data_IF_679680401401
#
_entry.id   IF_679680401401
#
_cell.length_a   1.000
_cell.length_b   1.000
_cell.length_c   1.000
_cell.angle_alpha   90.00
_cell.angle_beta   90.00
_cell.angle_gamma   90.00
#
_symmetry.space_group_name_H-M   'P 1'
#
loop_
_entity.id
_entity.type
_entity.pdbx_description
1 polymer ?
#
# COMPACT_ATOMS: atom_id res chain seq x y z
N UNK A 1 9.06 21.87 4.54
CA UNK A 1 8.36 21.52 3.06
C UNK A 1 7.34 20.60 3.17
N UNK A 2 6.61 20.80 1.79
CA UNK A 2 5.22 19.93 2.33
C UNK A 2 5.67 18.98 1.62
N UNK A 3 5.16 17.54 1.87
CA UNK A 3 5.86 16.25 0.95
C UNK A 3 4.96 16.02 0.00
N UNK A 4 5.39 15.69 -0.84
CA UNK A 4 5.36 15.46 -2.22
C UNK A 4 4.72 13.39 -2.24
N UNK A 5 3.33 13.55 -2.11
CA UNK A 5 3.19 12.15 -1.88
C UNK A 5 2.11 11.39 -3.36
N UNK A 6 2.89 10.35 -4.52
CA UNK A 6 2.37 10.14 -5.66
C UNK A 6 1.85 8.42 -5.12
N UNK A 7 0.87 8.42 -5.12
CA UNK A 7 -0.29 6.67 -5.22
C UNK A 7 -0.66 6.22 -6.30
N UNK A 8 0.08 5.42 -6.69
CA UNK A 8 0.35 4.33 -8.45
C UNK A 8 -0.97 3.10 -8.40
N UNK A 9 -1.73 3.11 -8.97
CA UNK A 9 -2.51 1.88 -9.01
C UNK A 9 -1.78 0.92 -9.84
N UNK A 10 -1.85 -0.50 -9.54
CA UNK A 10 -0.90 -1.24 -10.46
C UNK A 10 -1.70 -2.39 -10.71
N UNK A 11 -1.74 -3.11 -11.82
CA UNK A 11 -2.59 -4.63 -11.78
C UNK A 11 -1.30 -5.16 -12.79
N UNK A 12 -0.85 -6.70 -12.25
CA UNK A 12 -0.50 -7.52 -12.86
C UNK A 12 -1.02 -8.76 -12.96
N UNK A 13 -0.80 -9.18 -14.35
CA UNK A 13 -1.39 -10.91 -14.51
C UNK A 13 -0.06 -11.67 -14.41
N UNK A 14 -0.12 -12.66 -13.76
CA UNK A 14 0.62 -13.69 -13.68
C UNK A 14 1.32 -14.48 -14.50
N UNK A 15 2.45 -15.07 -14.66
CA UNK A 15 2.85 -15.66 -16.37
C UNK A 15 2.00 -16.82 -16.94
N UNK A 16 1.12 -17.24 -16.15
CA UNK A 16 0.32 -18.24 -16.60
C UNK A 16 -1.31 -17.91 -16.45
N UNK A 17 -1.50 -16.45 -16.78
CA UNK A 17 -2.94 -16.03 -16.83
C UNK A 17 -3.89 -16.67 -15.66
N UNK A 18 -3.12 -17.63 -14.24
CA UNK A 18 -3.81 -18.09 -13.37
C UNK A 18 -4.40 -17.60 -12.40
N UNK A 19 -3.67 -15.90 -12.46
CA UNK A 19 -3.60 -14.77 -10.81
C UNK A 19 -3.54 -13.57 -11.77
N UNK A 20 -4.54 -12.53 -10.91
CA UNK A 20 -4.46 -11.08 -11.71
C UNK A 20 -3.84 -10.40 -9.81
N UNK A 21 -2.99 -10.02 -9.79
CA UNK A 21 -2.22 -9.42 -8.70
C UNK A 21 -2.61 -7.62 -8.85
N UNK A 22 -3.31 -7.10 -7.61
CA UNK A 22 -3.19 -5.62 -8.04
C UNK A 22 -2.97 -4.83 -6.71
N UNK A 23 -2.19 -3.43 -6.80
CA UNK A 23 -1.97 -3.10 -5.23
C UNK A 23 -1.51 -1.60 -5.90
N UNK A 24 -0.67 -1.28 -4.47
CA UNK A 24 -0.39 0.68 -5.09
C UNK A 24 1.28 0.73 -4.75
N UNK A 25 1.50 1.37 -5.47
CA UNK A 25 2.80 2.03 -5.60
C UNK A 25 2.98 3.10 -4.70
N UNK A 26 3.71 3.59 -3.78
CA UNK A 26 3.61 5.09 -3.08
C UNK A 26 5.39 5.56 -3.59
N UNK A 27 5.16 6.99 -3.96
CA UNK A 27 6.48 7.33 -4.07
C UNK A 27 5.76 8.94 -2.78
N UNK A 28 7.65 9.24 -2.35
CA UNK A 28 7.37 9.93 -1.48
C UNK A 28 8.65 10.95 -1.79
N UNK A 29 8.20 12.44 -2.26
CA UNK A 29 9.06 13.36 -3.10
C UNK A 29 10.25 12.79 -3.63
N UNK A 30 9.64 11.92 -5.17
CA UNK A 30 10.23 11.26 -5.87
C UNK A 30 10.66 9.59 -5.56
N UNK A 31 11.26 9.66 -4.56
CA UNK A 31 11.19 8.42 -4.15
C UNK A 31 10.43 6.85 -3.93
N UNK A 32 10.80 5.62 -4.49
CA UNK A 32 9.28 4.98 -4.15
C UNK A 32 9.65 4.34 -3.25
N UNK A 33 8.91 3.93 -2.63
CA UNK A 33 8.92 3.19 -1.07
C UNK A 33 8.77 2.41 -0.63
N UNK A 34 7.36 1.63 -1.67
CA UNK A 34 6.29 0.76 -1.48
C UNK A 34 5.97 0.06 -2.70
N UNK A 35 5.89 -1.08 -3.28
CA UNK A 35 4.28 -1.63 -4.14
C UNK A 35 3.99 -2.82 -3.25
N UNK A 36 2.97 -2.78 -2.74
CA UNK A 36 2.24 -3.67 -1.94
C UNK A 36 0.89 -3.55 -1.87
N UNK A 37 -0.18 -4.70 -1.74
CA UNK A 37 -1.37 -5.06 -1.74
C UNK A 37 -1.89 -4.38 -0.67
N UNK A 38 -1.36 -4.18 0.27
CA UNK A 38 -1.70 -3.63 1.68
C UNK A 38 -2.09 -2.17 1.52
N UNK A 39 -2.94 -1.76 1.71
CA UNK A 39 -2.81 -0.25 2.22
C UNK A 39 -2.05 0.09 3.98
N UNK A 40 -2.31 -0.96 4.69
CA UNK A 40 -1.41 -0.51 5.94
C UNK A 40 -0.58 -0.43 6.21
N UNK A 41 0.66 -1.21 5.17
CA UNK A 41 1.64 -1.04 5.34
C UNK A 41 2.30 0.10 4.00
N UNK A 42 1.18 0.16 2.93
CA UNK A 42 1.94 1.63 2.65
C UNK A 42 1.53 3.21 3.21
N UNK A 43 0.81 3.01 4.08
CA UNK A 43 0.82 4.09 5.32
C UNK A 43 1.80 4.35 5.65
N UNK A 44 1.90 2.80 6.64
CA UNK A 44 3.39 2.98 7.34
C UNK A 44 4.54 3.26 6.89
N UNK A 45 4.91 2.78 5.67
CA UNK A 45 5.83 3.13 4.93
C UNK A 45 6.30 4.54 4.96
N UNK A 46 4.91 5.55 4.74
CA UNK A 46 5.00 6.94 4.75
C UNK A 46 5.02 7.68 5.28
N UNK A 47 4.88 7.19 6.63
CA UNK A 47 4.87 7.77 7.73
C UNK A 47 6.32 7.82 8.51
N UNK A 48 6.85 6.47 8.28
CA UNK A 48 8.28 6.39 8.60
C UNK A 48 9.35 7.00 7.86
N UNK A 49 9.03 7.33 6.16
CA UNK A 49 9.92 7.90 5.52
C UNK A 49 9.39 9.65 6.02
N UNK A 50 8.45 10.01 6.21
CA UNK A 50 8.25 11.06 6.97
C UNK A 50 9.05 11.80 8.44
N UNK A 51 9.21 10.47 8.85
CA UNK A 51 9.35 10.44 10.32
C UNK A 51 9.03 10.96 11.67
N UNK A 52 7.03 10.19 11.50
CA UNK A 52 6.09 10.60 11.68
C UNK A 52 5.71 9.40 12.98
N UNK A 53 5.92 9.66 13.90
CA UNK A 53 5.20 8.49 15.19
C UNK A 53 3.76 8.70 14.85
N UNK A 54 2.75 7.83 14.15
CA UNK A 54 1.49 7.14 14.68
C UNK A 54 0.94 6.18 14.87
N UNK A 55 -0.03 6.06 16.06
CA UNK A 55 -0.64 5.05 16.36
C UNK A 55 -1.75 5.08 15.12
N UNK A 56 -1.64 3.35 14.15
CA UNK A 56 -2.80 3.18 13.01
C UNK A 56 -3.24 2.40 13.95
N UNK A 57 -5.00 2.44 13.79
CA UNK A 57 -5.82 1.29 14.19
C UNK A 57 -6.65 1.03 12.49
N UNK A 58 -6.45 -0.14 12.35
CA UNK A 58 -7.45 -0.42 10.77
C UNK A 58 -8.10 -0.99 11.17
N UNK A 59 -9.65 -0.37 10.85
CA UNK A 59 -11.24 -0.89 10.83
C UNK A 59 -11.63 -1.54 9.47
N UNK A 60 -12.42 -2.64 9.73
CA UNK A 60 -13.08 -2.83 8.64
C UNK A 60 -14.95 -2.90 9.37
N UNK A 61 -15.59 -1.99 7.89
CA UNK A 61 -16.63 -1.59 8.44
C UNK A 61 -17.28 -2.96 8.09
N UNK A 62 -17.31 -3.97 6.95
CA UNK A 62 -17.95 -5.76 6.80
C UNK A 62 -16.61 -6.39 6.75
N UNK A 63 -17.45 -7.56 7.31
CA UNK A 63 -16.44 -8.74 7.05
C UNK A 63 -14.53 -8.48 6.37
N UNK A 64 -13.84 -8.42 7.07
CA UNK A 64 -12.39 -8.68 6.28
C UNK A 64 -12.68 -9.08 5.28
N UNK A 65 -12.33 -8.95 3.91
CA UNK A 65 -11.71 -9.29 2.53
C UNK A 65 -10.83 -10.85 2.83
N UNK A 66 -11.73 -11.81 2.97
CA UNK A 66 -11.07 -13.14 3.08
C UNK A 66 -9.88 -13.15 2.16
N UNK A 67 -9.59 -12.67 1.07
CA UNK A 67 -8.26 -12.35 0.58
C UNK A 67 -7.21 -12.22 1.30
N UNK A 68 -7.25 -11.85 2.68
CA UNK A 68 -6.49 -11.31 3.38
C UNK A 68 -5.87 -12.54 4.54
N UNK A 69 -6.54 -13.56 4.39
CA UNK A 69 -6.74 -14.91 5.59
C UNK A 69 -5.37 -15.69 4.49
N UNK A 70 -3.86 -15.20 4.62
CA UNK A 70 -3.49 -16.47 4.58
C UNK A 70 -2.28 -16.57 5.90
#
# INVERSE_FOLDING_TARGET
MKPKIVINHWEETCEDESCYEYGTSILVNGKELIREASILTAVKSVLEELGIEADIKEVCENKCCDAYKK
#
